data_IF_508557799357
#
_entry.id   IF_508557799357
#
_cell.length_a   1.000
_cell.length_b   1.000
_cell.length_c   1.000
_cell.angle_alpha   90.00
_cell.angle_beta   90.00
_cell.angle_gamma   90.00
#
_symmetry.space_group_name_H-M   'P 1'
#
loop_
_entity.id
_entity.type
_entity.pdbx_description
1 polymer ?
#
# COMPACT_ATOMS: atom_id res chain seq x y z
N UNK A 1 25.30 46.65 -5.18
CA UNK A 1 25.92 45.52 -5.95
C UNK A 1 26.09 44.45 -4.55
N UNK A 2 25.40 44.10 -4.02
CA UNK A 2 25.72 42.35 -2.95
C UNK A 2 25.33 41.31 -3.30
N UNK A 3 25.56 40.38 -3.70
CA UNK A 3 24.98 39.44 -4.41
C UNK A 3 25.06 38.39 -2.80
N UNK A 4 23.63 38.44 -2.33
CA UNK A 4 24.05 37.49 -0.54
C UNK A 4 23.54 36.23 -1.47
N UNK A 5 24.69 34.97 -1.13
CA UNK A 5 24.59 33.38 -1.19
C UNK A 5 23.95 33.19 -0.09
N UNK A 6 22.71 32.69 -0.77
CA UNK A 6 21.58 31.90 0.00
C UNK A 6 23.17 30.50 0.78
N UNK A 7 23.23 30.30 1.83
CA UNK A 7 24.03 29.22 2.41
C UNK A 7 22.94 28.02 2.01
N UNK A 8 22.97 27.07 1.70
CA UNK A 8 22.17 25.77 1.36
C UNK A 8 22.88 25.21 2.58
N UNK A 9 21.59 24.60 3.78
CA UNK A 9 22.32 24.43 4.77
C UNK A 9 22.35 22.73 4.36
N UNK A 10 23.76 22.56 4.61
CA UNK A 10 24.08 20.99 4.32
C UNK A 10 23.86 20.50 6.16
N UNK A 11 22.84 19.86 6.12
CA UNK A 11 22.43 18.57 7.27
C UNK A 11 23.11 17.23 6.96
N UNK A 12 24.61 17.20 7.12
CA UNK A 12 25.34 16.19 7.14
C UNK A 12 25.55 16.28 8.93
N UNK A 13 24.05 15.76 9.56
CA UNK A 13 24.38 14.66 10.34
C UNK A 13 24.96 13.60 9.94
N UNK A 14 26.36 13.24 10.59
CA UNK A 14 26.81 12.18 10.07
C UNK A 14 26.06 10.90 10.59
N UNK A 15 25.86 9.84 8.82
CA UNK A 15 25.00 8.92 9.08
C UNK A 15 26.45 8.25 9.98
N UNK A 16 25.88 7.19 10.95
CA UNK A 16 26.98 6.67 12.03
C UNK A 16 26.84 5.04 11.98
N UNK A 17 26.08 4.70 10.63
CA UNK A 17 25.17 3.54 10.24
C UNK A 17 24.34 2.54 11.31
N UNK A 18 23.50 3.72 11.82
CA UNK A 18 22.52 2.79 12.84
C UNK A 18 21.34 4.11 12.50
N UNK A 19 20.16 3.89 12.19
CA UNK A 19 18.36 4.46 12.34
C UNK A 19 18.60 5.40 13.66
N UNK A 20 18.27 6.53 13.22
CA UNK A 20 18.09 7.59 14.31
C UNK A 20 16.82 8.16 13.79
N UNK A 21 15.90 7.78 14.70
CA UNK A 21 14.20 8.07 14.99
C UNK A 21 14.20 9.54 14.49
N UNK A 22 13.21 9.91 13.86
CA UNK A 22 12.87 11.18 13.76
C UNK A 22 11.56 11.95 13.73
N UNK A 23 9.83 11.43 13.66
CA UNK A 23 9.14 11.05 13.53
C UNK A 23 8.50 10.20 13.00
N UNK A 24 6.93 9.97 13.59
CA UNK A 24 6.01 8.73 13.09
C UNK A 24 5.41 9.59 12.18
N UNK A 25 4.35 8.94 10.62
CA UNK A 25 2.94 9.66 10.18
C UNK A 25 2.21 9.79 11.24
N UNK A 26 2.06 10.76 10.89
CA UNK A 26 0.26 11.37 11.77
C UNK A 26 -0.52 10.26 10.87
N UNK A 27 -1.61 9.44 11.62
CA UNK A 27 -2.61 8.23 11.46
C UNK A 27 -4.01 8.37 12.25
N UNK A 28 -5.18 9.49 11.76
CA UNK A 28 -6.16 9.26 12.24
C UNK A 28 -6.54 8.17 12.60
N UNK A 29 -7.21 7.13 12.19
CA UNK A 29 -8.31 5.91 12.02
C UNK A 29 -7.75 4.62 11.36
N UNK A 30 -6.59 4.51 10.78
CA UNK A 30 -5.49 2.78 10.17
C UNK A 30 -4.67 3.15 11.63
N UNK A 31 -4.90 1.90 11.90
CA UNK A 31 -4.08 1.14 13.29
C UNK A 31 -3.38 -0.45 12.45
N UNK A 32 -3.56 -0.91 11.64
CA UNK A 32 -2.83 -2.13 10.63
C UNK A 32 -1.54 -1.40 10.52
N UNK A 33 -1.42 -0.46 10.02
CA UNK A 33 -0.05 -0.20 9.56
C UNK A 33 0.53 1.11 10.64
N UNK A 34 1.90 1.28 10.21
CA UNK A 34 2.82 2.29 10.95
C UNK A 34 3.59 2.66 9.70
N UNK A 35 4.08 3.93 10.02
CA UNK A 35 5.67 4.74 8.99
C UNK A 35 6.43 5.47 9.91
N UNK A 36 7.58 4.69 10.09
CA UNK A 36 8.61 5.79 11.22
C UNK A 36 9.76 6.74 10.31
N UNK A 37 10.12 7.38 10.23
CA UNK A 37 10.55 8.60 9.58
C UNK A 37 11.91 8.42 10.39
N UNK A 38 12.98 8.32 9.67
CA UNK A 38 14.31 8.58 10.55
C UNK A 38 15.31 9.44 9.87
N UNK A 39 16.72 10.14 10.46
CA UNK A 39 17.54 10.47 9.93
C UNK A 39 18.02 10.19 8.61
N UNK A 40 18.27 10.69 8.00
CA UNK A 40 18.57 11.10 6.38
C UNK A 40 17.96 10.31 5.57
N UNK A 41 16.34 10.52 5.46
CA UNK A 41 15.25 9.88 5.12
C UNK A 41 14.78 8.34 4.62
N UNK A 42 15.51 7.66 5.85
CA UNK A 42 14.88 6.51 5.89
C UNK A 42 13.85 6.54 6.00
N UNK A 43 13.06 5.43 5.77
CA UNK A 43 11.24 4.96 6.36
C UNK A 43 11.10 3.65 6.53
N UNK A 44 10.55 3.49 8.09
CA UNK A 44 10.06 1.79 8.23
C UNK A 44 8.61 2.24 8.31
N UNK A 45 7.91 1.12 7.39
CA UNK A 45 6.71 0.42 6.94
C UNK A 45 6.43 -0.41 7.74
N UNK A 46 5.83 -0.67 9.27
CA UNK A 46 5.77 -1.55 9.70
C UNK A 46 3.69 -1.90 9.59
N UNK A 47 3.44 -3.36 8.93
CA UNK A 47 2.23 -3.93 8.99
C UNK A 47 1.78 -4.83 9.83
N UNK A 48 0.92 -4.66 10.62
CA UNK A 48 0.46 -5.61 11.52
C UNK A 48 -0.75 -6.82 10.76
N UNK A 49 -0.08 -7.63 10.92
CA UNK A 49 -0.90 -8.92 10.08
C UNK A 49 -1.50 -9.27 11.08
N UNK A 50 -3.38 -9.73 10.57
CA UNK A 50 -3.45 -10.76 11.49
C UNK A 50 -3.07 -12.36 11.96
N UNK A 51 -4.19 -12.58 13.12
CA UNK A 51 -3.56 -14.18 13.51
C UNK A 51 -3.89 -15.26 12.25
N UNK A 52 -4.80 -14.96 11.38
CA UNK A 52 -5.19 -16.14 10.26
C UNK A 52 -4.56 -16.04 9.31
N UNK A 53 -3.58 -14.80 8.87
CA UNK A 53 -2.37 -14.70 8.21
C UNK A 53 -1.10 -15.06 8.24
N UNK A 54 -1.17 -15.52 9.36
CA UNK A 54 0.32 -15.80 9.96
C UNK A 54 0.74 -16.89 9.24
N UNK A 55 -0.32 -17.91 8.33
CA UNK A 55 0.08 -19.45 8.01
C UNK A 55 1.05 -18.99 6.70
N UNK A 56 0.95 -17.55 6.12
CA UNK A 56 2.10 -17.56 5.09
C UNK A 56 3.13 -16.40 5.42
N UNK A 57 2.84 -15.55 6.47
CA UNK A 57 3.42 -14.29 6.55
C UNK A 57 3.97 -14.27 8.14
N UNK A 58 4.40 -13.21 8.23
CA UNK A 58 4.80 -13.10 10.08
C UNK A 58 3.67 -12.14 10.46
N UNK A 59 3.39 -12.29 11.68
CA UNK A 59 2.63 -11.21 12.85
C UNK A 59 2.79 -9.59 12.33
N UNK A 60 4.11 -9.58 12.20
CA UNK A 60 4.52 -8.06 11.32
C UNK A 60 5.20 -8.38 10.29
N UNK A 61 4.95 -7.60 8.90
CA UNK A 61 6.04 -7.25 8.05
C UNK A 61 6.47 -5.86 8.03
N UNK A 62 7.79 -5.86 7.68
CA UNK A 62 8.27 -4.59 8.27
C UNK A 62 9.52 -4.28 6.66
N UNK A 63 9.11 -3.04 6.52
CA UNK A 63 9.92 -2.79 5.09
C UNK A 63 10.11 -1.54 5.36
N UNK A 64 11.85 -1.35 5.17
CA UNK A 64 13.06 -0.07 5.17
C UNK A 64 13.16 0.25 3.63
N UNK A 65 12.50 1.47 3.76
CA UNK A 65 12.81 2.19 2.39
C UNK A 65 14.49 2.80 2.71
N UNK A 66 14.95 2.58 2.48
CA UNK A 66 16.28 3.02 1.67
C UNK A 66 16.47 4.26 0.74
N UNK A 67 16.80 5.98 1.22
CA UNK A 67 17.00 6.38 0.30
C UNK A 67 18.11 6.39 -1.08
N UNK A 68 18.07 6.87 -1.77
CA UNK A 68 18.76 6.91 -3.17
C UNK A 68 20.16 7.26 -3.04
N UNK A 69 21.23 6.36 -3.27
CA UNK A 69 22.38 6.61 -2.55
C UNK A 69 23.17 6.46 -1.34
N UNK A 70 22.25 6.22 -0.60
CA UNK A 70 22.03 5.86 1.34
C UNK A 70 22.67 4.28 0.95
N UNK A 71 23.51 4.14 2.03
CA UNK A 71 23.31 2.58 2.99
C UNK A 71 22.50 2.00 3.61
N UNK A 72 22.32 0.88 3.46
CA UNK A 72 21.44 -0.11 4.37
C UNK A 72 22.16 -0.17 6.00
N UNK A 73 21.54 0.34 7.01
CA UNK A 73 21.66 0.42 8.16
C UNK A 73 22.32 -0.66 8.64
N UNK A 74 23.23 -0.86 9.59
CA UNK A 74 23.80 -2.09 10.28
C UNK A 74 22.89 -2.88 10.89
N UNK A 75 21.93 -1.74 11.83
CA UNK A 75 21.20 -2.43 13.34
C UNK A 75 19.62 -2.61 12.60
N UNK A 76 19.62 -3.11 11.05
CA UNK A 76 18.00 -3.80 10.62
C UNK A 76 17.95 -4.98 10.68
N UNK A 77 16.82 -5.31 11.31
CA UNK A 77 16.68 -6.99 11.61
C UNK A 77 16.66 -7.32 10.46
N UNK A 78 17.27 -8.92 10.19
CA UNK A 78 17.05 -9.37 9.06
C UNK A 78 15.77 -9.95 8.50
N UNK A 79 14.52 -9.98 8.89
CA UNK A 79 13.34 -10.43 8.77
C UNK A 79 12.77 -9.07 8.06
N UNK A 80 13.31 -7.91 7.91
CA UNK A 80 12.86 -6.51 7.32
C UNK A 80 13.58 -6.65 5.79
N UNK A 81 11.87 -6.30 5.44
CA UNK A 81 12.50 -6.46 3.90
C UNK A 81 13.03 -4.77 3.03
N UNK A 82 14.41 -5.10 2.75
CA UNK A 82 14.93 -3.73 2.39
C UNK A 82 15.07 -3.08 0.94
N UNK A 83 14.15 -2.29 0.74
CA UNK A 83 14.34 -1.26 -0.97
C UNK A 83 14.73 -0.38 -0.97
N UNK A 84 14.91 -0.52 -1.94
CA UNK A 84 15.49 1.03 -2.55
C UNK A 84 14.54 2.27 -3.15
N UNK A 85 14.56 3.70 -2.11
CA UNK A 85 13.63 4.24 -2.23
C UNK A 85 13.47 5.04 -3.57
N UNK A 86 13.04 5.98 -4.04
CA UNK A 86 11.10 5.45 -4.33
C UNK A 86 11.31 4.20 -4.87
N UNK A 87 10.24 3.15 -4.38
CA UNK A 87 9.95 1.93 -5.00
C UNK A 87 9.63 2.08 -6.07
N UNK A 88 9.99 1.22 -6.93
CA UNK A 88 9.55 1.29 -8.48
C UNK A 88 9.65 -0.40 -8.81
N UNK A 89 8.69 -0.51 -9.99
CA UNK A 89 8.85 -1.89 -10.04
C UNK A 89 7.96 -2.59 -9.63
N UNK A 90 6.48 -2.59 -8.72
CA UNK A 90 5.80 -2.98 -8.07
C UNK A 90 4.93 -4.25 -8.49
N UNK A 91 4.72 -5.74 -8.00
CA UNK A 91 3.28 -5.85 -8.48
C UNK A 91 2.56 -5.91 -7.62
N UNK A 92 1.54 -5.62 -7.99
CA UNK A 92 0.15 -5.46 -7.10
C UNK A 92 -1.23 -6.08 -7.15
N UNK A 93 -1.43 -7.34 -6.94
CA UNK A 93 -2.34 -8.27 -6.86
C UNK A 93 -3.71 -7.89 -6.03
N UNK A 94 -4.13 -6.85 -6.36
CA UNK A 94 -5.17 -6.28 -5.46
C UNK A 94 -6.39 -4.65 -6.63
N UNK A 95 -7.16 -4.43 -6.22
CA UNK A 95 -7.46 -3.62 -7.07
C UNK A 95 -8.01 -2.34 -6.59
N UNK A 96 -8.15 -2.79 -5.16
CA UNK A 96 -8.04 -1.44 -3.74
C UNK A 96 -7.17 -1.16 -3.86
N UNK A 97 -5.90 -1.70 -3.51
CA UNK A 97 -4.65 -1.29 -3.65
C UNK A 97 -4.17 -0.28 -4.69
N UNK A 98 -3.98 -0.64 -5.81
CA UNK A 98 -4.24 -0.15 -7.21
C UNK A 98 -4.93 1.27 -7.50
N UNK A 99 -6.23 1.28 -6.66
CA UNK A 99 -7.20 2.24 -7.04
C UNK A 99 -6.56 3.05 -6.01
N UNK A 100 -5.91 2.85 -4.41
CA UNK A 100 -5.45 3.79 -3.72
C UNK A 100 -3.67 4.58 -3.76
N UNK A 101 -2.89 3.68 -4.77
CA UNK A 101 -1.94 4.04 -5.17
C UNK A 101 -2.38 4.84 -6.47
N UNK A 102 -3.20 5.08 -7.13
CA UNK A 102 -3.56 5.49 -8.58
C UNK A 102 -4.10 6.87 -7.70
N UNK A 103 -5.21 6.90 -6.92
CA UNK A 103 -5.15 7.97 -6.77
C UNK A 103 -4.35 9.36 -5.35
N UNK A 104 -3.13 8.36 -5.02
CA UNK A 104 -2.10 9.36 -5.00
C UNK A 104 -0.77 9.13 -5.45
N UNK A 105 -1.20 9.32 -6.81
CA UNK A 105 0.09 9.28 -7.63
C UNK A 105 0.98 8.29 -7.64
N UNK A 106 0.78 6.74 -7.65
CA UNK A 106 1.64 6.30 -7.43
C UNK A 106 1.68 4.98 -8.39
N UNK A 107 0.36 5.13 -9.40
CA UNK A 107 0.41 4.46 -10.66
C UNK A 107 1.47 3.54 -11.01
N UNK A 108 2.29 5.08 -11.59
CA UNK A 108 3.22 4.68 -12.60
C UNK A 108 4.87 4.03 -11.69
N UNK A 109 4.73 3.55 -10.55
CA UNK A 109 5.03 2.47 -9.27
C UNK A 109 4.85 1.06 -9.73
N UNK A 110 4.02 0.95 -10.38
CA UNK A 110 3.38 -0.18 -10.83
C UNK A 110 3.86 -0.75 -11.94
N UNK A 111 4.37 -1.88 -12.32
CA UNK A 111 4.21 -2.17 -12.95
C UNK A 111 3.79 -4.01 -13.61
N UNK A 112 3.41 -4.80 -12.98
CA UNK A 112 2.93 -6.21 -13.03
C UNK A 112 1.14 -5.97 -12.09
N UNK A 113 0.21 -6.76 -12.64
CA UNK A 113 -1.29 -6.84 -12.22
C UNK A 113 -1.31 -8.19 -12.38
N UNK A 114 -2.11 -8.61 -11.59
CA UNK A 114 -2.98 -9.98 -11.68
C UNK A 114 -4.49 -9.91 -12.08
N UNK A 115 -4.54 -8.77 -12.47
CA UNK A 115 -6.07 -8.51 -13.05
C UNK A 115 -5.78 -8.10 -14.50
N UNK A 116 -6.40 -8.75 -15.75
CA UNK A 116 -6.11 -8.14 -17.19
C UNK A 116 -6.88 -6.95 -17.60
N UNK A 117 -6.73 -6.14 -18.07
CA UNK A 117 -7.12 -5.02 -18.66
C UNK A 117 -8.59 -5.11 -18.66
N UNK A 118 -9.55 -5.91 -18.94
CA UNK A 118 -11.06 -5.94 -19.47
C UNK A 118 -11.31 -5.81 -17.85
N UNK A 119 -11.03 -6.33 -16.98
CA UNK A 119 -11.54 -6.21 -15.50
C UNK A 119 -11.25 -4.80 -14.73
N UNK A 120 -10.78 -3.74 -15.76
CA UNK A 120 -10.53 -2.64 -15.15
C UNK A 120 -11.68 -1.78 -15.39
N UNK A 121 -12.35 -1.00 -14.45
CA UNK A 121 -12.65 0.37 -14.64
C UNK A 121 -12.29 2.13 -14.27
N UNK A 122 -11.05 1.69 -13.84
CA UNK A 122 -10.20 2.47 -13.44
C UNK A 122 -9.90 3.30 -15.17
N UNK A 123 -9.73 4.34 -15.84
CA UNK A 123 -9.46 4.77 -16.88
C UNK A 123 -7.96 4.91 -17.14
N UNK A 124 -7.21 5.25 -16.13
CA UNK A 124 -5.85 5.68 -15.84
C UNK A 124 -4.87 4.32 -15.69
N UNK A 125 -5.66 3.26 -15.27
CA UNK A 125 -5.26 1.84 -15.24
C UNK A 125 -5.15 1.44 -16.51
N UNK A 126 -6.34 1.63 -17.28
CA UNK A 126 -6.64 1.11 -18.51
C UNK A 126 -5.41 1.68 -19.59
N UNK A 127 -5.57 2.90 -19.25
CA UNK A 127 -4.67 3.28 -19.85
C UNK A 127 -2.77 3.17 -20.01
N UNK A 128 -2.23 3.18 -18.51
CA UNK A 128 -1.28 2.33 -18.29
C UNK A 128 -1.08 1.12 -19.08
N UNK A 129 -2.50 0.14 -19.30
CA UNK A 129 -1.77 -0.97 -20.09
C UNK A 129 -1.61 -0.37 -21.86
N UNK A 130 -2.46 0.25 -22.59
CA UNK A 130 -2.31 0.92 -23.28
C UNK A 130 -0.75 1.69 -23.88
N UNK A 131 -0.47 2.10 -22.87
CA UNK A 131 0.96 2.92 -23.07
C UNK A 131 2.30 1.48 -22.67
N UNK A 132 1.82 0.43 -22.02
CA UNK A 132 2.87 -0.82 -22.15
C UNK A 132 3.30 -0.53 -20.49
N UNK A 133 2.61 0.12 -19.94
CA UNK A 133 3.23 0.61 -18.43
C UNK A 133 2.45 -0.64 -17.75
N UNK A 134 1.92 -1.60 -17.82
CA UNK A 134 1.22 -2.30 -16.96
C UNK A 134 1.24 -3.84 -17.69
N UNK A 135 1.57 -4.48 -16.82
CA UNK A 135 1.30 -6.71 -17.70
C UNK A 135 0.94 -7.12 -16.74
N UNK A 136 -0.01 -7.28 -17.17
CA UNK A 136 -0.89 -8.93 -16.51
C UNK A 136 0.23 -10.46 -16.50
N UNK A 137 0.07 -10.33 -15.40
CA UNK A 137 1.15 -11.79 -14.94
C UNK A 137 0.22 -13.13 -14.52
N UNK A 138 -1.26 -13.40 -15.33
CA UNK A 138 -1.68 -14.62 -14.44
C UNK A 138 -2.56 -13.81 -13.43
N UNK A 139 -3.91 -14.88 -13.02
CA UNK A 139 -4.64 -14.66 -11.58
C UNK A 139 -3.76 -14.50 -10.35
N UNK A 140 -4.27 -14.00 -9.40
CA UNK A 140 -3.86 -14.38 -8.15
C UNK A 140 -3.22 -15.62 -7.56
N UNK A 141 -3.81 -16.70 -7.73
CA UNK A 141 -3.96 -17.64 -7.18
C UNK A 141 -2.87 -18.64 -7.96
N UNK A 142 -2.87 -18.22 -9.34
CA UNK A 142 -2.10 -19.14 -10.41
C UNK A 142 -1.16 -17.79 -10.96
N UNK A 143 -0.29 -16.94 -10.80
CA UNK A 143 0.34 -16.17 -11.48
C UNK A 143 1.85 -16.86 -12.34
N UNK A 144 1.73 -16.47 -13.38
CA UNK A 144 2.87 -16.36 -14.16
C UNK A 144 4.53 -16.72 -13.81
N UNK A 145 5.06 -17.33 -12.71
CA UNK A 145 6.36 -17.38 -12.17
C UNK A 145 7.48 -17.04 -13.03
N UNK A 146 7.12 -17.02 -14.01
CA UNK A 146 8.53 -17.08 -15.39
C UNK A 146 8.72 -15.62 -15.54
N UNK A 147 7.37 -15.12 -15.77
CA UNK A 147 7.20 -13.72 -15.93
C UNK A 147 7.72 -12.51 -14.78
N UNK A 148 7.12 -12.73 -13.49
CA UNK A 148 7.61 -12.30 -12.12
C UNK A 148 9.18 -12.19 -12.17
N UNK A 149 9.66 -13.33 -12.33
CA UNK A 149 10.85 -13.65 -12.26
C UNK A 149 11.79 -12.56 -13.06
N UNK A 150 11.77 -12.40 -14.23
CA UNK A 150 12.19 -11.77 -15.19
C UNK A 150 12.23 -10.25 -15.25
N UNK A 151 10.45 -9.85 -14.68
CA UNK A 151 10.19 -8.56 -14.10
C UNK A 151 11.23 -8.04 -13.16
N UNK A 152 11.25 -9.00 -12.31
CA UNK A 152 12.31 -8.90 -11.11
C UNK A 152 11.69 -7.74 -10.40
N UNK A 153 10.30 -7.85 -9.69
CA UNK A 153 9.44 -6.82 -8.67
C UNK A 153 9.89 -6.05 -8.18
N UNK A 154 10.16 -5.06 -7.23
CA UNK A 154 11.27 -4.70 -6.01
C UNK A 154 10.32 -5.50 -4.69
N UNK A 155 8.94 -5.44 -4.88
CA UNK A 155 8.38 -6.04 -3.82
C UNK A 155 6.64 -6.24 -4.64
N UNK A 156 6.01 -7.49 -4.26
CA UNK A 156 4.50 -7.81 -4.17
C UNK A 156 3.88 -7.53 -3.59
N UNK A 157 2.86 -6.37 -3.66
CA UNK A 157 1.34 -6.63 -2.72
C UNK A 157 0.34 -7.20 -2.93
N UNK A 158 0.15 -7.99 -1.95
CA UNK A 158 -0.81 -8.91 -2.27
C UNK A 158 -2.41 -8.25 -1.60
N UNK A 159 -3.52 -8.48 -1.52
CA UNK A 159 -4.49 -9.05 -0.52
C UNK A 159 -4.73 -10.17 0.57
N UNK A 160 -5.42 -10.37 0.99
CA UNK A 160 -5.28 -11.28 2.48
C UNK A 160 -5.74 -12.38 1.82
N UNK A 161 -6.70 -12.12 0.05
CA UNK A 161 -6.97 -13.64 -0.37
C UNK A 161 -6.01 -14.50 -0.87
N UNK A 162 -4.79 -14.30 -0.70
CA UNK A 162 -3.35 -14.79 -0.72
C UNK A 162 -3.54 -15.94 0.06
N UNK A 163 -4.09 -16.15 1.57
CA UNK A 163 -4.66 -16.72 2.32
C UNK A 163 -4.80 -18.66 1.83
N UNK A 164 -5.92 -18.25 0.83
CA UNK A 164 -6.42 -19.24 0.14
C UNK A 164 -5.67 -19.77 -1.15
N UNK A 165 -4.44 -19.43 -1.56
CA UNK A 165 -3.52 -20.19 -2.96
C UNK A 165 -1.68 -20.06 -1.70
N UNK A 166 -1.78 -20.64 -0.57
CA UNK A 166 -0.35 -20.63 0.18
C UNK A 166 0.36 -21.31 -0.78
N UNK A 167 0.61 -22.08 -1.91
CA UNK A 167 1.42 -22.29 -2.52
C UNK A 167 2.14 -21.40 -3.62
N UNK A 168 1.38 -20.02 -3.40
CA UNK A 168 1.93 -19.05 -4.15
C UNK A 168 3.14 -18.01 -2.86
N UNK A 169 2.49 -17.93 -1.68
CA UNK A 169 3.52 -17.32 -1.00
C UNK A 169 4.50 -18.50 -0.79
N UNK A 170 4.66 -19.89 -0.65
CA UNK A 170 5.79 -20.90 -0.95
C UNK A 170 6.92 -20.44 -2.01
N UNK A 171 5.87 -20.18 -3.33
CA UNK A 171 6.61 -19.96 -4.48
C UNK A 171 7.36 -19.02 -4.35
N UNK A 172 7.22 -17.82 -3.48
CA UNK A 172 7.18 -16.88 -3.64
C UNK A 172 9.01 -16.59 -2.49
N UNK A 173 8.49 -17.03 -1.59
CA UNK A 173 9.65 -17.47 -0.32
C UNK A 173 10.79 -18.40 -1.22
N UNK A 174 10.55 -19.66 -2.01
CA UNK A 174 11.53 -19.91 -2.50
C UNK A 174 11.78 -19.07 -3.60
N UNK A 175 11.68 -18.38 -4.41
CA UNK A 175 12.35 -17.82 -5.34
C UNK A 175 12.85 -16.69 -4.75
N UNK A 176 12.94 -16.49 -3.68
CA UNK A 176 13.57 -14.82 -2.69
C UNK A 176 12.84 -13.67 -3.30
N UNK A 177 11.49 -13.44 -3.42
CA UNK A 177 10.41 -12.75 -4.08
C UNK A 177 9.99 -11.84 -2.48
N UNK A 178 10.35 -11.05 -2.60
CA UNK A 178 9.74 -9.86 -1.45
C UNK A 178 7.87 -9.76 -1.50
N UNK A 179 7.43 -9.96 -0.55
CA UNK A 179 5.90 -9.87 -0.74
C UNK A 179 5.32 -9.58 0.54
N UNK A 180 4.32 -8.62 1.18
CA UNK A 180 3.11 -8.16 2.30
C UNK A 180 1.78 -8.68 1.49
N UNK A 181 1.13 -8.12 2.86
CA UNK A 181 -0.12 -8.70 2.69
C UNK A 181 -0.81 -7.11 2.82
N UNK A 182 -2.04 -6.50 2.16
CA UNK A 182 -2.59 -5.89 2.48
C UNK A 182 -3.74 -5.79 3.22
N UNK A 183 -3.42 -4.91 4.07
CA UNK A 183 -4.89 -5.29 5.48
C UNK A 183 -5.89 -4.01 5.56
N UNK A 184 -5.26 -3.39 4.50
CA UNK A 184 -6.92 -1.92 4.69
C UNK A 184 -7.95 -2.53 4.63
N UNK A 185 -8.45 -4.08 3.97
CA UNK A 185 -9.56 -4.45 4.51
C UNK A 185 -10.47 -4.78 5.64
N UNK A 186 -9.50 -4.63 6.16
CA UNK A 186 -9.86 -4.95 8.19
C UNK A 186 -9.33 -3.70 8.89
N UNK A 187 -9.44 -2.68 8.75
CA UNK A 187 -9.57 -1.53 9.68
C UNK A 187 -11.13 -1.43 10.02
N UNK A 188 -11.22 -0.77 10.80
CA UNK A 188 -12.91 -0.83 11.69
C UNK A 188 -13.41 0.22 10.96
N UNK A 189 -12.66 1.63 10.54
CA UNK A 189 -13.29 2.53 10.62
C UNK A 189 -13.22 2.69 8.88
N UNK A 190 -14.24 3.35 8.07
CA UNK A 190 -13.73 3.16 6.31
C UNK A 190 -12.58 4.58 5.94
N UNK A 191 -12.77 5.53 6.88
CA UNK A 191 -11.33 6.40 6.92
C UNK A 191 -9.98 5.68 6.74
N UNK A 192 -10.16 4.93 7.61
CA UNK A 192 -8.63 4.25 7.83
C UNK A 192 -8.52 3.32 6.52
N UNK A 193 -9.61 2.61 6.12
CA UNK A 193 -8.63 2.00 4.79
C UNK A 193 -8.43 3.14 3.58
N UNK A 194 -9.19 4.27 3.50
CA UNK A 194 -8.32 5.40 2.49
C UNK A 194 -7.16 5.85 2.94
N UNK A 195 -7.14 5.47 4.63
CA UNK A 195 -5.26 5.96 4.95
C UNK A 195 -4.41 5.07 4.35
N UNK A 196 -4.96 4.00 4.13
CA UNK A 196 -3.57 2.96 3.59
C UNK A 196 -2.84 3.06 2.29
N UNK A 197 -3.43 4.58 1.27
CA UNK A 197 -2.95 5.35 0.41
C UNK A 197 -1.68 6.04 1.00
N UNK A 198 -1.73 6.36 2.40
CA UNK A 198 -0.01 6.93 2.70
C UNK A 198 0.64 6.17 3.01
N UNK A 199 0.49 4.54 3.31
CA UNK A 199 1.31 3.10 3.22
C UNK A 199 1.78 3.21 2.02
N UNK A 200 1.12 3.11 1.31
CA UNK A 200 2.02 3.03 -0.61
C UNK A 200 2.18 3.66 -0.91
N UNK A 201 1.82 5.39 -0.92
CA UNK A 201 2.45 6.84 -0.96
C UNK A 201 4.18 6.83 -0.14
N UNK A 202 4.47 5.99 1.02
CA UNK A 202 5.53 6.18 1.98
C UNK A 202 6.53 5.21 0.76
N UNK A 203 6.05 4.38 -0.02
CA UNK A 203 7.01 3.34 -1.00
C UNK A 203 7.39 4.12 -1.66
N UNK A 204 6.77 4.86 -2.40
CA UNK A 204 6.89 5.74 -3.72
C UNK A 204 7.27 7.33 -3.67
N UNK A 205 7.28 7.72 -2.30
CA UNK A 205 7.90 9.76 -1.87
C UNK A 205 6.68 10.08 -2.33
N UNK A 206 5.14 10.16 -2.20
CA UNK A 206 3.95 10.62 -2.30
C UNK A 206 3.50 10.74 -1.05
N UNK A 207 4.14 10.77 -0.12
CA UNK A 207 3.18 10.94 0.56
C UNK A 207 1.93 12.51 0.81
N UNK A 208 2.77 13.37 0.11
CA UNK A 208 2.00 14.46 0.50
C UNK A 208 1.19 14.65 -0.70
N UNK A 209 1.04 14.11 -1.74
CA UNK A 209 -0.29 13.81 -2.59
C UNK A 209 -1.20 12.44 -1.81
N UNK A 210 -0.91 11.54 -1.41
CA UNK A 210 -1.91 10.94 -0.67
C UNK A 210 -2.40 11.67 0.65
N UNK A 211 -1.88 12.61 1.51
CA UNK A 211 -1.78 13.39 2.38
C UNK A 211 -3.19 13.77 2.13
N UNK A 212 -3.11 15.14 0.83
CA UNK A 212 -4.10 16.02 0.37
C UNK A 212 -5.35 15.14 -0.07
N UNK A 213 -5.20 13.74 -0.82
CA UNK A 213 -6.42 12.77 -1.17
C UNK A 213 -7.18 12.20 -0.14
N UNK A 214 -6.51 12.19 1.45
CA UNK A 214 -6.85 11.78 2.15
C UNK A 214 -7.54 13.05 2.80
N UNK A 215 -7.31 13.74 2.90
CA UNK A 215 -7.90 14.83 4.15
C UNK A 215 -8.81 15.01 3.12
N UNK A 216 -9.26 15.43 1.32
CA UNK A 216 -10.61 16.04 1.13
C UNK A 216 -11.37 14.79 1.04
N UNK A 217 -11.22 13.61 1.07
CA UNK A 217 -12.24 12.22 1.39
C UNK A 217 -12.73 12.61 3.09
N UNK A 218 -11.77 12.83 4.13
CA UNK A 218 -12.25 12.89 5.32
C UNK A 218 -13.09 14.21 5.15
N UNK A 219 -13.07 15.42 4.63
CA UNK A 219 -13.60 16.43 4.53
C UNK A 219 -14.99 16.11 4.02
N UNK A 220 -15.57 15.10 2.83
CA UNK A 220 -16.51 14.57 2.44
C UNK A 220 -17.33 13.83 3.36
N UNK A 221 -16.94 12.97 3.96
CA UNK A 221 -17.17 12.26 5.28
C UNK A 221 -17.64 12.95 6.70
N UNK A 222 -16.69 14.07 6.99
CA UNK A 222 -17.37 15.19 8.12
C UNK A 222 -18.78 15.61 7.14
N UNK A 223 -18.52 16.73 6.37
CA UNK A 223 -19.87 17.37 6.00
C UNK A 223 -20.94 16.22 5.71
N UNK A 224 -20.73 14.77 5.01
CA UNK A 224 -22.11 13.81 5.50
C UNK A 224 -22.74 13.37 6.73
N UNK A 225 -21.89 13.43 7.71
CA UNK A 225 -22.22 13.00 9.16
C UNK A 225 -22.80 14.77 9.98
N UNK A 226 -22.68 15.72 9.22
CA UNK A 226 -23.24 16.64 9.66
C UNK A 226 -24.63 17.29 9.42
N UNK A 227 -24.95 16.37 8.15
CA UNK A 227 -26.35 16.45 7.65
C UNK A 227 -27.69 16.12 8.43
N UNK A 228 -28.72 16.40 8.19
CA UNK A 228 -29.77 16.20 9.07
C UNK A 228 -29.96 14.75 8.49
N UNK A 229 -30.63 13.81 9.67
CA UNK A 229 -31.56 12.80 9.54
C UNK A 229 -32.64 12.57 8.46
N UNK A 230 -32.58 12.47 7.11
CA UNK A 230 -33.84 12.30 6.64
C UNK A 230 -35.14 11.50 7.27
N UNK A 231 -34.94 10.63 8.31
CA UNK A 231 -36.02 9.45 8.94
C UNK A 231 -36.32 8.33 7.95
N UNK A 232 -35.08 8.03 6.21
CA UNK A 232 -35.46 7.10 5.86
C UNK A 232 -34.39 5.91 6.48
N UNK A 233 -34.88 4.87 6.07
CA UNK A 233 -34.12 3.27 6.79
C UNK A 233 -33.58 2.55 5.07
N UNK A 234 -32.27 2.75 5.48
CA UNK A 234 -31.79 1.82 3.76
C UNK A 234 -31.29 0.71 4.44
N UNK A 235 -31.55 -0.67 3.17
CA UNK A 235 -30.92 -1.42 3.84
C UNK A 235 -29.70 -1.88 2.18
N UNK A 236 -28.70 -2.34 2.95
CA UNK A 236 -27.65 -2.64 1.78
C UNK A 236 -27.56 -4.13 1.67
N UNK A 237 -27.56 -5.02 0.44
CA UNK A 237 -27.75 -6.26 0.39
C UNK A 237 -27.28 -6.49 -1.38
N UNK A 238 -26.52 -7.56 -1.46
CA UNK A 238 -26.07 -8.04 -2.50
C UNK A 238 -27.10 -9.79 -2.98
N UNK A 239 -27.18 -9.93 -3.70
CA UNK A 239 -27.84 -11.27 -3.98
C UNK A 239 -26.49 -12.15 -4.52
N UNK A 240 -26.35 -12.87 -4.34
CA UNK A 240 -25.32 -14.19 -5.17
C UNK A 240 -25.71 -14.67 -6.34
N UNK A 241 -25.39 -15.46 -7.21
CA UNK A 241 -25.22 -16.20 -8.52
C UNK A 241 -26.23 -17.37 -8.19
N UNK A 242 -26.53 -17.69 -6.69
CA UNK A 242 -27.22 -18.87 -6.86
C UNK A 242 -28.32 -17.91 -5.94
N UNK A 243 -28.64 -16.83 -5.99
CA UNK A 243 -30.33 -16.75 -5.43
C UNK A 243 -30.47 -16.80 -4.37
N UNK A 244 -29.04 -16.45 -3.00
CA UNK A 244 -29.12 -16.33 -1.67
C UNK A 244 -28.94 -14.55 -1.58
N UNK A 245 -29.39 -14.09 -0.80
CA UNK A 245 -29.64 -12.48 -0.45
C UNK A 245 -28.82 -12.71 0.90
N UNK A 246 -27.80 -11.65 0.87
CA UNK A 246 -27.10 -11.29 2.39
C UNK A 246 -27.25 -9.77 2.62
N UNK A 247 -27.53 -9.60 3.56
CA UNK A 247 -28.59 -8.22 3.87
C UNK A 247 -26.99 -8.01 4.98
N UNK A 248 -26.42 -6.62 5.22
CA UNK A 248 -25.62 -6.02 5.71
C UNK A 248 -25.91 -5.71 7.52
N UNK A 249 -25.28 -5.77 8.41
CA UNK A 249 -25.47 -5.37 10.03
C UNK A 249 -25.43 -3.87 9.81
N UNK A 250 -26.55 -3.44 10.58
CA UNK A 250 -25.89 -1.93 10.85
C UNK A 250 -25.06 -1.48 11.59
N UNK A 251 -24.17 -2.47 11.53
CA UNK A 251 -23.03 -1.91 12.36
C UNK A 251 -21.96 -2.08 11.38
N UNK A 252 -22.14 -2.57 9.72
CA UNK A 252 -21.61 -2.95 8.83
C UNK A 252 -20.99 -1.54 8.41
N UNK A 253 -19.24 -1.14 7.79
CA UNK A 253 -19.23 -0.27 7.32
C UNK A 253 -19.36 0.36 6.22
N UNK A 254 -20.28 -0.28 5.52
CA UNK A 254 -20.73 -0.32 3.83
C UNK A 254 -22.24 0.21 4.53
N UNK A 255 -22.99 -0.03 5.57
CA UNK A 255 -24.02 0.09 5.84
C UNK A 255 -24.41 2.07 6.60
#
# INVERSE_FOLDING_TARGET
AGCGKQKEASNNDEYNGKLVFDHSMDLKYAELFSVDYYKGGYKMITITNRDEDTAITDKQSKILVVPDGMKTPEDVSKDTIVLNGPVKNMLVASTPVTSLMNASGCLDNISLVTYDKSSWYIDDVKKAFDDNKLTYVGDYKAPDFEQIVAASPSICIYSTMLTSAPDVAEKFKELNINFILDQSTYEEHPLGRVEWAKCYAALCDKEDDAVRMYDEQAAYVDKISKTEKTGKSVAVFYITSKGKLYVRNADDYVA
#
